data_IF_219807210479
#
_entry.id   IF_219807210479
#
_cell.length_a   1.000
_cell.length_b   1.000
_cell.length_c   1.000
_cell.angle_alpha   90.00
_cell.angle_beta   90.00
_cell.angle_gamma   90.00
#
_symmetry.space_group_name_H-M   'P 1'
#
loop_
_entity.id
_entity.type
_entity.pdbx_description
1 polymer ?
#
# COMPACT_ATOMS: atom_id res chain seq x y z
N UNK A 1 7.29 -19.36 18.38
CA UNK A 1 8.04 -17.86 17.80
C UNK A 1 7.27 -17.11 16.73
N UNK A 2 6.75 -16.33 17.08
CA UNK A 2 5.77 -15.48 16.49
C UNK A 2 6.39 -15.21 15.22
N UNK A 3 5.47 -15.36 13.73
CA UNK A 3 6.23 -14.90 13.18
C UNK A 3 5.78 -13.69 12.29
N UNK A 4 6.81 -12.73 11.92
CA UNK A 4 6.94 -11.21 11.59
C UNK A 4 6.46 -11.24 10.11
N UNK A 5 5.66 -10.41 9.28
CA UNK A 5 5.66 -10.21 7.53
C UNK A 5 5.45 -11.40 7.13
N UNK A 6 4.84 -10.90 5.41
CA UNK A 6 4.95 -11.52 4.41
C UNK A 6 6.07 -12.43 3.95
N UNK A 7 5.72 -13.76 4.07
CA UNK A 7 6.83 -14.28 2.94
C UNK A 7 6.95 -14.22 1.37
N UNK A 8 8.40 -14.62 1.06
CA UNK A 8 8.35 -15.15 -0.23
C UNK A 8 8.39 -13.24 -1.10
N UNK A 9 8.33 -12.45 0.04
CA UNK A 9 8.80 -11.01 -0.29
C UNK A 9 9.90 -10.32 -0.24
N UNK A 10 10.51 -9.36 -0.28
CA UNK A 10 11.65 -8.24 -0.14
C UNK A 10 10.94 -7.69 0.45
N UNK A 11 12.21 -7.70 2.31
CA UNK A 11 12.18 -6.78 3.44
C UNK A 11 12.57 -5.99 3.53
N UNK A 12 14.02 -5.92 3.27
CA UNK A 12 15.52 -5.18 3.70
C UNK A 12 16.07 -4.83 2.48
N UNK A 13 16.52 -3.78 2.53
CA UNK A 13 17.97 -3.64 1.66
C UNK A 13 19.19 -3.27 2.65
N UNK A 14 20.21 -3.47 1.98
CA UNK A 14 21.50 -2.51 2.97
C UNK A 14 22.45 -1.76 1.67
N UNK A 15 22.21 -0.57 2.02
CA UNK A 15 23.79 0.36 0.55
C UNK A 15 24.41 0.17 1.32
N UNK A 16 25.40 -0.99 0.21
CA UNK A 16 26.87 -0.89 0.27
C UNK A 16 27.90 0.23 -0.60
N UNK A 17 28.77 0.78 0.62
CA UNK A 17 29.06 2.25 0.01
C UNK A 17 30.50 2.70 0.80
N UNK A 18 31.25 3.52 0.15
CA UNK A 18 32.91 3.48 0.99
C UNK A 18 32.43 5.09 1.37
N UNK A 19 31.51 6.00 1.13
CA UNK A 19 31.07 7.03 1.57
C UNK A 19 29.40 6.88 2.00
N UNK A 20 29.41 6.36 3.38
CA UNK A 20 28.13 6.24 4.33
C UNK A 20 27.76 7.68 4.65
N UNK A 21 28.31 8.51 5.04
CA UNK A 21 27.69 10.00 4.81
C UNK A 21 27.16 10.98 3.46
N UNK A 22 27.92 10.80 2.39
CA UNK A 22 27.32 11.34 1.67
C UNK A 22 26.53 10.51 0.54
N UNK A 23 25.95 9.22 0.69
CA UNK A 23 25.01 7.93 0.74
C UNK A 23 24.04 8.50 1.08
N UNK A 24 24.06 8.37 2.57
CA UNK A 24 23.15 9.29 3.35
C UNK A 24 22.63 10.60 2.90
N UNK A 25 23.02 11.31 2.67
CA UNK A 25 23.43 13.14 2.52
C UNK A 25 22.22 13.11 0.96
N UNK A 26 22.78 12.31 0.18
CA UNK A 26 22.29 12.40 -1.16
C UNK A 26 20.79 11.67 -1.23
N UNK A 27 20.73 10.61 -0.61
CA UNK A 27 19.23 9.84 -0.40
C UNK A 27 18.38 10.58 0.57
N UNK A 28 18.73 11.19 1.61
CA UNK A 28 17.91 12.15 1.99
C UNK A 28 17.42 13.64 1.63
N UNK A 29 18.43 14.09 0.81
CA UNK A 29 17.96 15.37 0.22
C UNK A 29 17.19 14.70 -1.19
N UNK A 30 16.76 13.76 -1.56
CA UNK A 30 16.75 13.27 -2.75
C UNK A 30 15.08 12.75 -2.86
N UNK A 31 15.31 11.73 -1.99
CA UNK A 31 14.29 11.13 -1.54
C UNK A 31 13.38 11.26 -0.42
N UNK A 32 13.79 11.98 0.42
CA UNK A 32 13.64 12.21 1.76
C UNK A 32 13.54 11.17 2.96
N UNK A 33 14.58 9.75 2.96
CA UNK A 33 14.91 9.00 3.46
C UNK A 33 15.61 9.75 4.47
N UNK A 34 15.28 8.97 5.93
CA UNK A 34 16.03 9.55 7.59
C UNK A 34 17.29 8.46 7.54
N UNK A 35 18.20 9.03 7.93
CA UNK A 35 19.77 8.30 8.26
C UNK A 35 19.88 8.26 9.55
N UNK A 36 19.63 7.39 10.24
CA UNK A 36 19.93 7.87 11.99
C UNK A 36 21.14 6.05 12.19
N UNK A 37 22.05 6.62 13.16
CA UNK A 37 22.87 5.63 13.79
C UNK A 37 21.82 4.51 14.92
N UNK A 38 21.29 3.38 14.73
CA UNK A 38 20.85 2.44 15.94
C UNK A 38 21.62 2.30 17.33
N UNK A 39 21.85 3.11 18.29
CA UNK A 39 22.51 3.12 19.16
C UNK A 39 21.86 1.67 20.03
N UNK A 40 20.58 1.02 19.72
CA UNK A 40 20.83 -0.44 19.91
C UNK A 40 20.89 -1.73 19.22
N UNK A 41 21.51 -1.31 18.02
CA UNK A 41 22.28 -2.39 17.79
C UNK A 41 24.07 -2.57 17.87
N UNK A 42 24.17 -3.81 17.83
CA UNK A 42 25.83 -3.70 18.73
C UNK A 42 26.75 -3.47 17.96
N UNK A 43 26.12 -3.12 16.36
CA UNK A 43 26.92 -2.71 15.57
C UNK A 43 27.26 -1.67 15.50
N UNK A 44 26.30 -0.71 15.71
CA UNK A 44 25.38 0.94 16.02
C UNK A 44 25.80 1.35 14.28
N UNK A 45 24.96 0.30 13.50
CA UNK A 45 24.60 0.47 12.20
C UNK A 45 23.90 1.47 11.92
N UNK A 46 24.26 2.15 10.73
CA UNK A 46 23.35 3.57 10.03
C UNK A 46 21.91 2.39 9.42
N UNK A 47 20.76 2.65 10.08
CA UNK A 47 19.41 2.36 9.88
C UNK A 47 18.54 3.62 8.73
N UNK A 48 18.04 3.27 7.74
CA UNK A 48 17.45 3.95 6.62
C UNK A 48 16.11 3.43 7.42
N UNK A 49 15.17 5.17 7.24
CA UNK A 49 13.31 5.14 7.70
C UNK A 49 12.91 5.77 6.39
N UNK A 50 11.92 5.51 5.76
CA UNK A 50 11.07 6.40 5.37
C UNK A 50 9.63 6.98 6.11
N UNK A 51 9.59 7.95 6.41
CA UNK A 51 8.72 8.48 7.51
C UNK A 51 8.57 7.45 8.86
N UNK A 52 7.70 6.80 9.00
CA UNK A 52 7.42 5.93 10.12
C UNK A 52 8.31 4.60 10.03
N UNK A 53 8.36 4.25 8.57
CA UNK A 53 9.30 2.98 8.14
C UNK A 53 10.30 2.61 8.38
N UNK A 54 10.95 1.75 8.64
CA UNK A 54 12.16 1.32 8.57
C UNK A 54 12.24 0.87 7.67
N UNK A 55 13.41 1.22 6.40
CA UNK A 55 13.76 0.15 5.02
C UNK A 55 14.78 -0.53 4.80
N UNK A 56 16.23 -0.03 5.63
CA UNK A 56 17.12 -0.92 5.30
C UNK A 56 18.10 0.03 6.24
N UNK A 57 19.26 -0.38 5.98
CA UNK A 57 20.99 -0.30 6.22
C UNK A 57 22.13 0.52 5.22
N UNK A 58 23.00 1.19 6.23
CA UNK A 58 24.29 1.19 5.27
C UNK A 58 25.37 0.74 5.88
N UNK A 59 26.00 -0.15 4.90
CA UNK A 59 27.12 -0.76 5.32
C UNK A 59 28.27 -0.03 4.43
N UNK A 60 29.72 0.16 5.15
CA UNK A 60 30.85 0.64 5.17
C UNK A 60 31.70 -0.25 4.40
N UNK A 61 31.69 -0.25 2.79
CA UNK A 61 32.86 -0.94 2.45
C UNK A 61 33.98 -0.94 2.36
N UNK A 62 34.64 -0.02 3.12
CA UNK A 62 35.75 0.29 3.66
C UNK A 62 36.15 -0.81 4.66
N UNK A 63 35.03 -1.80 5.13
CA UNK A 63 35.32 -2.45 6.31
C UNK A 63 35.91 -3.35 5.92
N UNK A 64 37.51 -4.24 6.76
CA UNK A 64 37.93 -5.54 6.23
C UNK A 64 37.30 -6.71 6.15
N UNK A 65 35.60 -7.03 6.30
CA UNK A 65 35.18 -7.73 6.24
C UNK A 65 34.68 -8.25 4.71
N UNK A 66 35.13 -6.96 4.12
CA UNK A 66 34.68 -6.72 2.78
C UNK A 66 35.48 -6.72 1.74
N UNK A 67 35.37 -7.56 0.70
CA UNK A 67 36.46 -8.02 -0.32
C UNK A 67 37.42 -6.27 -0.87
N UNK A 68 38.82 -5.91 -0.97
CA UNK A 68 38.78 -5.34 -1.41
C UNK A 68 38.34 -4.95 -3.11
N UNK A 69 37.98 -3.76 -3.35
CA UNK A 69 37.72 -3.15 -4.47
C UNK A 69 35.89 -3.82 -5.20
N UNK A 70 35.36 -3.99 -3.91
CA UNK A 70 34.07 -4.65 -4.37
C UNK A 70 33.39 -3.05 -4.58
N UNK A 71 32.50 -2.93 -5.61
CA UNK A 71 31.93 -1.92 -6.20
C UNK A 71 30.49 -1.29 -5.04
N UNK A 72 29.86 -0.15 -5.13
CA UNK A 72 28.73 -0.08 -4.65
C UNK A 72 27.79 -0.80 -5.01
N UNK A 73 26.76 -0.98 -4.34
CA UNK A 73 25.70 -1.67 -4.60
C UNK A 73 24.97 -1.96 -3.85
N UNK A 74 23.44 -2.35 -3.83
CA UNK A 74 22.27 -2.43 -2.98
C UNK A 74 22.71 -3.66 -3.02
N UNK A 75 22.21 -4.28 -1.38
CA UNK A 75 22.57 -5.70 -1.14
C UNK A 75 20.83 -6.28 -0.78
N UNK A 76 19.94 -6.86 -1.21
CA UNK A 76 18.59 -6.76 -1.33
C UNK A 76 17.95 -8.61 -0.34
N UNK A 77 17.45 -8.70 0.13
CA UNK A 77 16.76 -9.65 1.71
C UNK A 77 15.53 -9.91 1.48
N UNK A 78 15.10 -11.47 0.69
CA UNK A 78 13.74 -11.76 0.61
C UNK A 78 14.00 -12.87 1.78
N UNK A 79 12.45 -12.51 2.14
CA UNK A 79 11.95 -12.92 3.39
C UNK A 79 11.54 -14.63 3.55
N UNK A 80 12.20 -15.56 4.00
CA UNK A 80 11.99 -16.90 4.15
C UNK A 80 11.57 -17.45 5.06
N UNK A 81 11.07 -18.87 5.10
CA UNK A 81 10.16 -19.57 6.40
C UNK A 81 11.42 -19.92 6.77
N UNK A 82 12.36 -21.01 6.20
CA UNK A 82 14.10 -21.70 6.78
C UNK A 82 15.15 -21.59 5.61
N UNK A 83 15.99 -20.64 6.23
CA UNK A 83 17.27 -20.04 5.38
C UNK A 83 18.07 -21.59 5.15
N UNK A 84 18.01 -22.53 5.84
CA UNK A 84 19.18 -23.47 5.41
C UNK A 84 18.39 -24.38 4.10
N UNK A 85 17.27 -24.71 4.64
CA UNK A 85 16.13 -25.91 3.62
C UNK A 85 15.77 -24.73 2.29
N UNK A 86 16.10 -23.32 2.30
CA UNK A 86 15.35 -22.61 1.00
C UNK A 86 16.92 -22.74 0.06
N UNK A 87 18.07 -22.48 0.89
CA UNK A 87 19.57 -22.17 0.56
C UNK A 87 19.86 -24.03 -0.33
N UNK A 88 19.59 -24.92 0.43
CA UNK A 88 19.64 -26.24 -0.14
C UNK A 88 19.18 -26.53 -1.48
N UNK A 89 17.66 -26.03 -1.22
CA UNK A 89 16.22 -25.96 -2.80
C UNK A 89 17.10 -25.44 -3.84
N UNK A 90 17.99 -24.15 -3.14
CA UNK A 90 18.20 -23.00 -4.36
C UNK A 90 19.36 -23.47 -5.03
N UNK A 91 20.06 -24.50 -4.28
CA UNK A 91 21.24 -24.90 -4.90
C UNK A 91 21.35 -25.69 -5.73
N UNK A 92 19.79 -26.78 -5.39
CA UNK A 92 19.35 -27.63 -6.05
C UNK A 92 18.79 -26.97 -7.67
N UNK A 93 18.57 -25.67 -7.47
CA UNK A 93 17.92 -25.24 -8.60
C UNK A 93 18.94 -24.36 -9.46
N UNK A 94 19.94 -24.70 -8.92
CA UNK A 94 20.93 -24.49 -9.76
C UNK A 94 22.17 -22.50 -9.19
N UNK A 95 21.37 -22.31 -7.92
CA UNK A 95 22.02 -21.10 -7.34
C UNK A 95 23.56 -21.88 -6.70
N UNK A 96 24.42 -20.44 -7.29
CA UNK A 96 25.76 -20.33 -6.47
C UNK A 96 25.46 -19.84 -5.01
N UNK A 97 25.95 -20.42 -4.26
CA UNK A 97 25.92 -19.94 -2.59
C UNK A 97 26.97 -19.23 -2.56
N UNK A 98 26.96 -18.39 -2.21
CA UNK A 98 28.03 -16.93 -1.93
C UNK A 98 28.50 -17.02 -0.92
N UNK A 99 27.50 -17.30 0.41
CA UNK A 99 27.85 -17.10 1.93
C UNK A 99 26.40 -18.05 2.44
N UNK A 100 27.22 -19.41 2.81
CA UNK A 100 26.42 -20.34 3.28
C UNK A 100 25.24 -19.79 4.35
N UNK A 101 24.63 -20.56 4.93
CA UNK A 101 23.38 -20.33 5.96
C UNK A 101 24.40 -19.67 7.54
N UNK A 102 24.24 -18.56 8.35
CA UNK A 102 24.60 -18.27 9.12
C UNK A 102 23.89 -17.29 9.96
N UNK A 103 23.70 -17.08 11.86
CA UNK A 103 23.42 -16.34 12.09
C UNK A 103 23.53 -15.00 12.17
N UNK A 104 22.72 -13.63 11.77
CA UNK A 104 23.30 -12.31 11.81
C UNK A 104 23.34 -11.91 13.11
N UNK A 105 23.83 -12.45 14.12
CA UNK A 105 23.55 -12.26 15.37
C UNK A 105 22.30 -12.73 16.23
N UNK A 106 21.46 -11.73 16.74
CA UNK A 106 19.85 -11.81 16.92
C UNK A 106 19.18 -11.09 16.07
N UNK A 107 19.42 -10.68 15.66
CA UNK A 107 18.21 -10.16 13.67
C UNK A 107 17.73 -11.31 13.14
N UNK A 108 18.72 -11.98 13.09
CA UNK A 108 17.67 -13.05 12.08
C UNK A 108 19.47 -14.18 11.70
N UNK A 109 18.60 -15.18 10.79
CA UNK A 109 19.47 -15.61 9.98
C UNK A 109 19.28 -15.40 8.58
N UNK A 110 20.70 -15.79 7.84
CA UNK A 110 20.75 -15.50 6.62
C UNK A 110 21.63 -16.23 5.98
N UNK A 111 21.18 -16.14 4.41
CA UNK A 111 22.31 -16.90 3.66
C UNK A 111 22.19 -16.04 2.31
N UNK A 112 23.32 -15.79 1.44
CA UNK A 112 23.38 -14.91 0.15
C UNK A 112 23.93 -15.88 -1.07
N UNK A 113 22.99 -15.74 -1.98
CA UNK A 113 23.34 -16.60 -3.23
C UNK A 113 23.20 -15.90 -4.39
N UNK A 114 24.05 -16.33 -5.44
CA UNK A 114 23.92 -15.85 -7.21
C UNK A 114 22.70 -16.77 -7.81
N UNK A 115 21.62 -16.40 -8.23
CA UNK A 115 20.25 -16.82 -8.69
C UNK A 115 21.32 -17.61 -9.68
N UNK A 116 19.81 -18.35 -10.96
CA UNK A 116 20.75 -18.90 -12.14
C UNK A 116 21.20 -17.85 -13.51
N UNK A 117 20.34 -16.89 -13.41
CA UNK A 117 20.29 -15.70 -14.35
C UNK A 117 21.88 -14.65 -14.26
N UNK A 118 22.38 -14.84 -12.97
CA UNK A 118 23.34 -14.27 -12.41
C UNK A 118 23.40 -12.76 -11.04
N UNK A 119 22.02 -12.77 -11.13
CA UNK A 119 21.86 -11.61 -9.60
C UNK A 119 22.12 -12.13 -8.28
N UNK A 120 22.61 -11.71 -7.77
CA UNK A 120 22.71 -11.61 -6.13
C UNK A 120 21.44 -11.49 -5.16
N UNK A 121 21.15 -11.76 -4.35
CA UNK A 121 19.82 -11.89 -3.44
C UNK A 121 20.44 -12.62 -2.13
N UNK A 122 19.53 -12.05 -0.85
CA UNK A 122 20.19 -12.50 0.21
C UNK A 122 18.80 -13.58 1.00
N UNK A 123 18.50 -14.52 1.07
CA UNK A 123 17.56 -15.27 1.81
C UNK A 123 17.63 -15.00 3.28
N UNK A 124 16.68 -14.48 3.74
CA UNK A 124 16.82 -13.89 5.29
C UNK A 124 15.13 -14.13 6.22
N UNK A 125 15.63 -14.48 7.34
CA UNK A 125 14.43 -14.98 8.20
C UNK A 125 14.90 -13.90 9.46
N UNK A 126 13.65 -13.02 9.68
CA UNK A 126 13.87 -12.07 10.89
C UNK A 126 13.24 -12.66 12.21
N UNK A 127 13.65 -11.66 12.98
CA UNK A 127 13.55 -13.07 14.24
C UNK A 127 13.00 -11.31 15.14
N UNK A 128 12.85 -10.30 14.71
CA UNK A 128 11.91 -8.95 15.41
C UNK A 128 11.74 -7.79 14.35
N UNK A 129 11.63 -8.20 12.93
CA UNK A 129 11.29 -7.05 11.70
C UNK A 129 10.59 -7.90 11.14
N UNK A 130 8.93 -6.76 10.77
CA UNK A 130 8.04 -7.24 10.09
C UNK A 130 8.45 -7.23 8.26
N UNK A 131 9.34 -6.78 7.98
CA UNK A 131 9.72 -6.10 6.63
C UNK A 131 8.98 -4.78 6.41
N UNK A 132 9.33 -4.55 5.34
CA UNK A 132 8.67 -3.19 4.14
C UNK A 132 7.34 -3.55 4.28
N UNK A 133 6.47 -2.21 5.00
CA UNK A 133 4.37 -2.24 4.93
C UNK A 133 3.91 -2.92 3.12
N UNK A 134 3.29 -3.76 3.50
CA UNK A 134 2.45 -4.08 2.19
C UNK A 134 1.60 -3.31 1.27
N UNK A 135 1.64 -2.42 1.79
CA UNK A 135 0.91 -1.23 1.42
C UNK A 135 1.35 0.16 2.18
N UNK A 136 1.97 1.01 1.75
CA UNK A 136 2.71 2.30 1.99
C UNK A 136 1.75 3.29 1.85
N UNK A 137 1.92 4.76 2.68
CA UNK A 137 0.49 5.39 2.75
C UNK A 137 1.08 6.37 1.77
N UNK A 138 -0.03 6.89 1.33
CA UNK A 138 0.03 7.69 0.04
C UNK A 138 1.08 9.02 0.67
N UNK A 139 1.29 9.47 1.82
CA UNK A 139 2.03 10.20 2.07
C UNK A 139 3.45 9.34 2.09
N UNK A 140 4.31 10.52 0.49
CA UNK A 140 5.43 10.95 0.48
C UNK A 140 6.69 10.24 1.12
N UNK A 141 6.80 9.41 1.20
CA UNK A 141 8.41 8.80 2.10
C UNK A 141 9.25 8.10 1.27
N UNK A 142 8.58 7.59 -0.42
CA UNK A 142 9.65 6.88 -1.29
C UNK A 142 9.81 5.22 -0.62
N UNK A 143 8.89 5.05 0.12
CA UNK A 143 9.56 3.28 0.56
C UNK A 143 9.14 2.56 -0.14
N UNK A 144 10.11 1.60 -0.55
CA UNK A 144 10.38 0.46 -1.58
C UNK A 144 8.97 -0.59 -1.42
N UNK A 145 7.98 -0.42 -2.48
CA UNK A 145 7.15 -0.71 -2.99
C UNK A 145 6.69 -1.95 -3.98
N UNK A 146 8.06 -2.15 -4.89
CA UNK A 146 8.27 -2.93 -5.65
C UNK A 146 9.58 -3.38 -5.84
N UNK A 147 10.20 -4.88 -6.15
CA UNK A 147 11.37 -5.15 -6.60
C UNK A 147 11.15 -5.51 -8.29
N UNK A 148 12.12 -5.27 -8.77
CA UNK A 148 12.43 -5.66 -10.31
C UNK A 148 13.70 -6.45 -10.40
N UNK A 149 13.58 -7.21 -11.14
CA UNK A 149 15.46 -8.47 -11.99
C UNK A 149 15.19 -8.04 -12.66
N UNK A 150 16.00 -7.39 -13.49
CA UNK A 150 16.33 -7.12 -14.57
C UNK A 150 17.54 -7.93 -15.19
N UNK A 151 16.91 -9.03 -16.50
CA UNK A 151 17.97 -10.08 -16.83
C UNK A 151 17.69 -10.89 -18.41
N UNK A 152 18.51 -11.39 -18.68
CA UNK A 152 18.33 -12.07 -20.05
C UNK A 152 17.42 -12.84 -20.16
N UNK A 153 16.91 -13.32 -19.24
CA UNK A 153 16.13 -14.56 -18.89
C UNK A 153 14.89 -14.58 -18.18
N UNK A 154 14.02 -13.45 -17.80
CA UNK A 154 13.07 -13.53 -17.00
C UNK A 154 12.08 -14.76 -16.83
N UNK A 155 12.01 -15.84 -17.67
CA UNK A 155 11.30 -16.67 -17.22
C UNK A 155 12.19 -17.67 -16.48
N UNK A 156 13.06 -18.50 -16.65
CA UNK A 156 14.43 -18.98 -16.15
C UNK A 156 14.33 -18.33 -14.32
N UNK A 157 14.35 -16.63 -14.38
CA UNK A 157 14.42 -16.53 -12.68
C UNK A 157 13.12 -16.60 -12.21
N UNK A 158 11.82 -16.12 -13.15
CA UNK A 158 10.39 -16.86 -12.26
C UNK A 158 10.63 -18.59 -11.93
N UNK A 159 10.65 -18.84 -12.77
CA UNK A 159 10.96 -20.90 -12.58
C UNK A 159 11.60 -20.81 -11.35
N UNK A 160 12.90 -20.34 -11.53
CA UNK A 160 13.94 -20.60 -9.94
C UNK A 160 13.60 -20.10 -8.62
N UNK A 161 12.84 -19.16 -8.48
CA UNK A 161 12.38 -18.29 -7.33
C UNK A 161 10.64 -18.93 -7.32
N UNK A 162 10.39 -19.38 -7.61
CA UNK A 162 8.87 -19.88 -7.64
C UNK A 162 9.76 -21.38 -6.78
N UNK A 163 10.43 -22.60 -7.81
CA UNK A 163 10.66 -23.53 -7.04
C UNK A 163 11.53 -23.47 -5.83
N UNK A 164 12.58 -22.09 -5.61
CA UNK A 164 12.99 -22.26 -3.94
C UNK A 164 11.91 -21.39 -3.44
N UNK A 165 10.73 -21.06 -3.60
CA UNK A 165 10.12 -20.71 -2.23
C UNK A 165 8.85 -21.22 -2.01
N UNK A 166 8.88 -21.88 -3.05
CA UNK A 166 7.65 -22.96 -3.68
C UNK A 166 6.10 -21.66 -3.41
N UNK A 167 6.37 -20.62 -3.92
CA UNK A 167 5.66 -20.02 -4.32
C UNK A 167 6.04 -18.70 -5.41
N UNK A 168 5.31 -17.91 -6.21
CA UNK A 168 5.81 -16.93 -6.96
C UNK A 168 6.03 -15.94 -5.54
N UNK A 169 7.03 -15.07 -6.21
CA UNK A 169 7.63 -14.04 -5.26
C UNK A 169 6.36 -12.47 -5.24
N UNK A 170 6.17 -12.06 -4.19
CA UNK A 170 5.11 -11.03 -4.23
C UNK A 170 6.07 -10.02 -4.50
N UNK A 171 5.16 -8.92 -4.73
CA UNK A 171 5.68 -7.46 -5.18
C UNK A 171 7.35 -7.42 -6.07
N UNK A 172 7.08 -8.39 -6.83
CA UNK A 172 8.16 -8.61 -7.63
C UNK A 172 7.74 -8.36 -9.00
N UNK A 173 8.66 -7.84 -10.12
CA UNK A 173 8.39 -7.91 -11.59
C UNK A 173 10.02 -8.25 -12.12
N UNK A 174 9.70 -9.93 -13.18
CA UNK A 174 11.36 -10.01 -14.25
C UNK A 174 10.88 -9.12 -15.19
N UNK A 175 12.15 -8.48 -15.55
CA UNK A 175 12.18 -7.82 -17.12
C UNK A 175 13.06 -8.05 -18.01
N UNK A 176 13.35 -8.35 -19.39
CA UNK A 176 14.00 -8.39 -20.00
C UNK A 176 14.62 -7.61 -20.47
N UNK A 177 16.27 -7.55 -20.22
CA UNK A 177 17.26 -6.69 -20.00
C UNK A 177 17.87 -6.79 -21.31
N UNK A 178 18.43 -5.30 -21.25
CA UNK A 178 19.14 -4.99 -22.98
C UNK A 178 20.12 -5.76 -23.22
N UNK A 179 20.70 -6.67 -24.47
CA UNK A 179 21.78 -6.57 -24.68
C UNK A 179 23.00 -6.22 -24.31
N UNK A 180 24.11 -6.72 -22.88
CA UNK A 180 25.16 -6.57 -22.87
C UNK A 180 25.09 -6.10 -21.06
N UNK A 181 23.81 -5.96 -21.19
CA UNK A 181 23.01 -5.62 -19.28
C UNK A 181 23.66 -6.58 -18.54
N UNK A 182 24.30 -6.57 -17.48
CA UNK A 182 24.54 -7.50 -16.21
C UNK A 182 23.34 -7.47 -15.54
N UNK A 183 22.75 -9.11 -14.85
CA UNK A 183 21.60 -9.20 -14.29
C UNK A 183 21.50 -9.12 -13.00
N UNK A 184 20.77 -7.66 -12.76
CA UNK A 184 20.26 -7.15 -11.13
C UNK A 184 19.32 -7.29 -10.39
N UNK A 185 18.89 -6.86 -9.26
CA UNK A 185 17.80 -6.58 -8.77
C UNK A 185 18.07 -4.99 -8.63
N UNK A 186 16.57 -4.31 -8.55
CA UNK A 186 16.26 -2.64 -8.23
C UNK A 186 15.50 -2.84 -7.33
N UNK A 187 15.15 -1.65 -6.36
CA UNK A 187 14.64 -1.94 -5.69
C UNK A 187 13.23 -0.63 -6.58
N UNK A 188 12.34 -0.69 -6.12
CA UNK A 188 11.21 0.69 -7.08
C UNK A 188 11.08 1.18 -5.82
N UNK A 189 10.50 2.27 -5.76
CA UNK A 189 9.77 3.57 -4.87
C UNK A 189 9.05 4.71 -5.71
N UNK A 190 7.79 4.40 -5.04
CA UNK A 190 6.65 5.76 -5.71
C UNK A 190 7.57 7.27 -5.63
N UNK A 191 7.46 7.98 -5.72
CA UNK A 191 7.58 9.62 -6.10
C UNK A 191 6.60 10.44 -6.86
N UNK A 192 5.98 11.63 -5.46
CA UNK A 192 5.04 12.84 -6.09
C UNK A 192 5.68 13.38 -7.42
N UNK A 193 6.64 13.44 -7.53
CA UNK A 193 7.52 14.53 -8.35
C UNK A 193 8.58 14.45 -8.79
N UNK A 194 8.35 13.57 -9.27
CA UNK A 194 9.97 13.00 -10.17
C UNK A 194 11.14 13.90 -11.18
N UNK A 195 10.15 15.00 -11.31
CA UNK A 195 11.01 16.07 -11.66
C UNK A 195 12.00 16.40 -11.00
N UNK A 196 11.38 16.93 -9.68
CA UNK A 196 12.21 17.76 -8.73
C UNK A 196 12.99 16.94 -7.94
N UNK A 197 12.64 15.31 -8.10
CA UNK A 197 13.91 14.09 -7.51
C UNK A 197 14.98 14.26 -8.69
N UNK A 198 14.62 14.62 -9.86
CA UNK A 198 15.75 14.63 -10.94
C UNK A 198 16.50 15.87 -11.05
N UNK A 199 15.92 16.95 -10.86
CA UNK A 199 16.64 18.09 -10.47
C UNK A 199 17.60 17.90 -9.33
N UNK A 200 17.08 17.47 -8.18
CA UNK A 200 18.20 17.58 -7.05
C UNK A 200 18.97 16.69 -6.95
N UNK A 201 18.69 15.20 -7.85
CA UNK A 201 19.62 14.32 -8.00
C UNK A 201 20.81 14.81 -9.00
N UNK A 202 20.61 15.59 -10.00
CA UNK A 202 22.26 16.38 -10.67
C UNK A 202 22.32 17.21 -10.14
N UNK A 203 21.37 18.39 -8.74
CA UNK A 203 22.62 19.00 -8.36
C UNK A 203 23.47 18.71 -7.11
N UNK A 204 23.43 17.11 -6.89
CA UNK A 204 23.92 16.43 -5.66
C UNK A 204 25.02 15.45 -6.51
N UNK A 205 25.11 16.04 -8.12
CA UNK A 205 25.82 14.78 -8.89
C UNK A 205 25.74 13.19 -9.30
N UNK A 206 24.19 12.90 -8.86
CA UNK A 206 23.37 11.82 -9.37
C UNK A 206 23.35 11.99 -10.90
N UNK A 207 22.43 11.06 -11.25
CA UNK A 207 21.94 10.50 -12.48
C UNK A 207 20.29 10.30 -12.62
N UNK A 208 19.79 10.55 -13.74
CA UNK A 208 18.57 10.38 -13.89
C UNK A 208 18.21 9.48 -15.09
N UNK A 209 18.20 8.48 -15.77
CA UNK A 209 17.32 7.73 -16.52
C UNK A 209 16.69 7.20 -16.85
N UNK A 210 15.25 7.78 -17.93
CA UNK A 210 14.22 7.46 -17.91
C UNK A 210 14.43 6.01 -18.48
N UNK A 211 13.39 5.39 -18.50
CA UNK A 211 13.20 3.78 -18.51
C UNK A 211 12.06 4.15 -19.16
N UNK A 212 11.77 2.57 -19.89
CA UNK A 212 10.59 1.74 -20.89
C UNK A 212 9.48 2.00 -19.55
N UNK A 213 7.86 2.57 -20.26
CA UNK A 213 7.17 2.35 -19.31
C UNK A 213 6.77 3.44 -18.13
N UNK A 214 7.13 4.55 -18.45
CA UNK A 214 7.12 5.78 -17.39
C UNK A 214 8.13 6.10 -16.57
N UNK A 215 8.65 4.98 -15.57
CA UNK A 215 9.51 4.52 -14.30
C UNK A 215 11.32 5.40 -14.93
N UNK A 216 11.46 5.55 -13.76
CA UNK A 216 13.20 6.18 -14.28
C UNK A 216 14.25 5.47 -13.35
N UNK A 217 15.24 5.28 -13.55
CA UNK A 217 16.30 5.06 -12.95
C UNK A 217 17.42 6.21 -12.24
N UNK A 218 17.48 6.54 -10.67
CA UNK A 218 18.03 7.36 -9.96
C UNK A 218 19.38 6.55 -10.07
N UNK A 219 20.44 6.86 -10.21
CA UNK A 219 21.95 6.77 -9.48
C UNK A 219 22.45 7.35 -9.04
N UNK A 220 22.82 7.46 -7.95
CA UNK A 220 23.78 8.03 -6.77
C UNK A 220 25.68 8.23 -7.19
N UNK A 221 26.36 9.49 -6.68
CA UNK A 221 27.52 9.53 -7.76
C UNK A 221 28.21 8.36 -7.16
N UNK A 222 27.71 7.47 -6.08
CA UNK A 222 28.35 5.85 -5.78
C UNK A 222 28.44 4.93 -7.07
N UNK A 223 26.89 5.13 -7.75
CA UNK A 223 26.23 4.34 -8.55
C UNK A 223 25.25 3.17 -7.83
N UNK A 224 24.93 3.75 -6.64
CA UNK A 224 24.03 2.58 -6.15
C UNK A 224 22.71 3.46 -6.80
N UNK A 225 21.75 2.37 -7.30
CA UNK A 225 20.74 2.81 -8.45
C UNK A 225 19.11 2.46 -7.31
N UNK A 226 17.91 3.19 -7.36
CA UNK A 226 16.77 3.21 -7.21
C UNK A 226 16.10 3.39 -8.29
N UNK A 227 15.72 2.43 -8.81
CA UNK A 227 14.18 2.71 -9.77
C UNK A 227 13.10 3.57 -8.77
N UNK A 228 12.69 4.63 -9.92
CA UNK A 228 11.23 5.38 -9.48
C UNK A 228 9.87 4.97 -10.55
N UNK A 229 9.12 5.25 -10.06
CA UNK A 229 8.05 5.20 -10.41
C UNK A 229 7.23 6.48 -10.33
N UNK A 230 6.31 7.25 -11.02
CA UNK A 230 5.69 8.32 -10.12
C UNK A 230 4.44 7.59 -9.17
N UNK A 231 4.47 7.57 -8.28
CA UNK A 231 3.14 7.87 -7.34
C UNK A 231 1.93 7.63 -8.13
N UNK A 232 1.09 6.65 -8.24
CA UNK A 232 -0.21 7.04 -8.71
C UNK A 232 -0.81 8.28 -8.07
N UNK A 233 -0.88 9.78 -8.82
CA UNK A 233 -1.38 10.99 -8.01
C UNK A 233 -2.91 10.20 -7.43
N UNK A 234 -2.84 10.33 -6.44
CA UNK A 234 -4.15 10.36 -5.89
C UNK A 234 -4.64 11.43 -6.55
N UNK A 235 -5.59 11.53 -7.16
CA UNK A 235 -6.57 12.62 -8.04
C UNK A 235 -7.02 13.16 -6.90
N UNK A 236 -6.75 14.61 -6.71
CA UNK A 236 -6.81 15.43 -5.21
C UNK A 236 -8.19 15.24 -5.26
N UNK A 237 -9.01 14.88 -6.43
CA UNK A 237 -10.68 14.23 -5.92
C UNK A 237 -10.72 13.16 -7.26
N UNK A 238 -11.07 12.02 -6.36
CA UNK A 238 -11.52 10.71 -7.37
C UNK A 238 -13.01 10.78 -8.02
N UNK A 239 -13.90 11.88 -7.36
CA UNK A 239 -15.29 11.86 -8.17
C UNK A 239 -15.24 13.68 -7.39
N UNK A 240 -15.38 14.15 -8.00
CA UNK A 240 -16.25 15.86 -7.95
C UNK A 240 -18.07 15.91 -8.59
N UNK A 241 -18.52 16.51 -7.91
CA UNK A 241 -19.72 17.14 -8.17
C UNK A 241 -19.80 18.36 -8.26
N UNK A 242 -21.15 19.25 -8.62
CA UNK A 242 -21.39 20.17 -8.22
C UNK A 242 -21.16 21.27 -6.44
N UNK A 243 -21.11 20.34 -5.95
CA UNK A 243 -20.70 20.86 -4.43
C UNK A 243 -19.70 20.18 -3.55
N UNK A 244 -19.48 18.73 -4.21
CA UNK A 244 -18.19 17.77 -3.39
C UNK A 244 -16.96 17.80 -3.62
N UNK A 245 -16.10 17.18 -3.31
CA UNK A 245 -15.64 16.36 -3.65
C UNK A 245 -14.94 15.06 -3.07
N UNK A 246 -15.04 14.16 -3.45
CA UNK A 246 -14.23 13.18 -2.80
C UNK A 246 -13.46 12.51 -3.00
N UNK A 247 -12.32 12.42 -2.06
CA UNK A 247 -10.94 11.86 -2.45
C UNK A 247 -10.73 10.85 -1.79
N UNK A 248 -9.77 9.94 -2.27
CA UNK A 248 -8.82 9.07 -1.24
C UNK A 248 -8.68 9.58 0.50
N UNK A 249 -8.89 8.31 1.01
CA UNK A 249 -8.90 8.61 2.74
C UNK A 249 -7.30 8.93 2.81
N UNK A 250 -6.78 9.48 3.88
CA UNK A 250 -5.11 9.27 4.85
C UNK A 250 -5.37 9.25 6.00
N UNK A 251 -4.26 8.87 6.70
CA UNK A 251 -3.67 8.60 7.98
C UNK A 251 -4.18 9.96 8.76
N UNK A 252 -4.19 11.23 8.33
CA UNK A 252 -4.44 12.51 8.57
C UNK A 252 -5.82 12.80 9.05
N UNK A 253 -7.07 11.64 8.32
CA UNK A 253 -7.99 12.20 8.22
C UNK A 253 -8.56 11.74 9.93
N UNK A 254 -7.88 10.94 10.68
CA UNK A 254 -8.01 10.36 12.35
C UNK A 254 -8.50 11.44 12.97
N UNK A 255 -8.08 12.35 13.52
CA UNK A 255 -8.87 13.14 14.03
C UNK A 255 -10.63 14.20 13.65
N UNK A 256 -10.47 13.62 12.55
CA UNK A 256 -12.34 14.15 11.64
C UNK A 256 -12.98 13.08 11.81
N UNK A 257 -12.43 11.84 11.79
CA UNK A 257 -13.24 10.63 11.59
C UNK A 257 -13.37 10.37 13.25
N UNK A 258 -12.76 10.29 13.69
CA UNK A 258 -12.77 10.50 15.72
C UNK A 258 -13.74 11.45 15.91
N UNK A 259 -13.77 12.60 15.89
CA UNK A 259 -15.31 13.90 16.01
C UNK A 259 -16.26 13.50 15.03
N UNK A 260 -16.10 12.58 13.73
CA UNK A 260 -17.72 12.23 13.11
C UNK A 260 -18.33 11.08 14.06
N UNK A 261 -17.44 9.93 15.01
CA UNK A 261 -17.59 8.43 15.13
C UNK A 261 -18.07 8.90 16.75
N UNK A 262 -17.83 10.15 17.16
CA UNK A 262 -18.27 10.95 18.93
C UNK A 262 -19.42 11.65 18.58
N UNK A 263 -20.45 11.87 17.72
CA UNK A 263 -21.43 12.84 17.64
C UNK A 263 -22.33 11.14 17.77
N UNK A 264 -23.09 11.37 18.89
CA UNK A 264 -24.26 10.33 19.09
C UNK A 264 -25.65 10.18 18.44
N UNK A 265 -25.53 11.19 17.80
CA UNK A 265 -26.27 11.52 16.49
C UNK A 265 -26.45 10.71 15.28
N UNK A 266 -24.85 11.16 15.24
CA UNK A 266 -24.52 10.30 13.96
C UNK A 266 -24.21 8.47 13.95
N UNK A 267 -24.16 8.13 15.03
CA UNK A 267 -23.44 6.84 15.56
C UNK A 267 -24.83 6.14 15.96
N UNK A 268 -25.81 6.99 16.11
CA UNK A 268 -27.22 6.40 16.66
C UNK A 268 -27.85 4.61 16.28
N UNK A 269 -27.49 4.77 14.78
CA UNK A 269 -28.45 3.74 14.31
C UNK A 269 -26.72 2.44 13.90
N UNK A 270 -25.48 2.58 14.85
CA UNK A 270 -24.82 2.15 14.30
C UNK A 270 -24.18 1.15 15.82
N UNK A 271 -23.83 1.58 16.90
CA UNK A 271 -23.60 1.74 18.20
C UNK A 271 -24.58 1.97 19.14
N UNK A 272 -25.87 2.70 18.69
CA UNK A 272 -26.72 3.19 19.38
C UNK A 272 -25.73 4.58 20.16
N UNK A 273 -25.22 5.39 19.75
CA UNK A 273 -24.60 6.23 20.26
C UNK A 273 -23.29 6.80 21.17
N UNK A 274 -22.57 5.32 21.49
CA UNK A 274 -21.99 4.89 21.92
C UNK A 274 -20.33 5.71 21.63
N UNK A 275 -19.78 6.78 22.40
CA UNK A 275 -18.45 7.24 21.70
C UNK A 275 -17.24 6.40 21.46
N UNK A 276 -16.78 6.51 20.35
CA UNK A 276 -15.55 5.88 19.61
C UNK A 276 -14.35 6.12 20.06
N UNK A 277 -13.49 4.90 20.68
CA UNK A 277 -12.19 5.19 21.21
C UNK A 277 -11.15 5.94 20.01
N UNK A 278 -9.68 6.63 20.40
CA UNK A 278 -9.29 6.61 19.43
C UNK A 278 -7.99 5.56 18.84
N UNK A 279 -7.82 4.97 19.59
CA UNK A 279 -7.26 3.42 19.56
C UNK A 279 -8.10 2.46 18.89
N UNK A 280 -9.81 2.84 18.42
CA UNK A 280 -10.85 2.20 17.65
C UNK A 280 -10.24 2.37 16.35
N UNK A 281 -10.33 4.08 15.94
CA UNK A 281 -10.20 4.62 14.70
C UNK A 281 -8.95 3.68 14.11
N UNK A 282 -7.59 3.96 14.68
CA UNK A 282 -6.45 3.95 14.52
C UNK A 282 -6.29 2.14 14.05
N UNK A 283 -6.79 1.49 15.19
CA UNK A 283 -6.64 -0.21 14.76
C UNK A 283 -7.71 -0.66 14.00
N UNK A 284 -8.89 0.27 13.58
CA UNK A 284 -10.23 -0.54 13.03
C UNK A 284 -10.77 0.11 11.74
N UNK A 285 -10.97 1.20 11.80
CA UNK A 285 -11.36 2.73 11.07
C UNK A 285 -10.53 2.86 10.11
N UNK A 286 -9.47 3.80 10.44
CA UNK A 286 -8.58 3.89 9.38
C UNK A 286 -7.93 2.69 8.81
N UNK A 287 -7.54 1.05 9.01
CA UNK A 287 -7.26 0.16 8.27
C UNK A 287 -7.78 -0.38 6.91
N UNK A 288 -9.84 -0.36 7.28
CA UNK A 288 -10.36 -0.63 6.23
C UNK A 288 -10.64 0.50 5.31
N UNK A 289 -10.68 2.01 5.71
CA UNK A 289 -10.63 3.06 4.99
C UNK A 289 -9.59 3.12 3.60
N UNK A 290 -8.50 2.89 4.00
CA UNK A 290 -6.84 2.74 3.49
C UNK A 290 -7.02 1.11 3.21
N UNK A 291 -7.76 -0.17 3.08
CA UNK A 291 -7.89 -0.88 2.03
C UNK A 291 -7.81 -0.47 0.52
N UNK A 292 -7.03 -1.37 -0.33
CA UNK A 292 -7.30 -1.41 -1.62
C UNK A 292 -7.82 -2.18 -2.08
N UNK A 293 -9.00 -2.50 -2.83
CA UNK A 293 -10.18 -3.68 -3.57
C UNK A 293 -9.59 -3.71 -4.88
N UNK A 294 -8.73 -4.77 -5.00
CA UNK A 294 -7.78 -5.12 -6.44
C UNK A 294 -9.38 -5.24 -7.60
N UNK A 295 -10.88 -5.67 -7.28
CA UNK A 295 -11.39 -5.43 -8.30
C UNK A 295 -11.80 -4.46 -8.68
N UNK A 296 -11.93 -3.46 -8.15
CA UNK A 296 -12.36 -2.21 -8.75
C UNK A 296 -11.31 -1.11 -8.93
N UNK A 297 -9.88 -1.46 -8.34
CA UNK A 297 -9.10 -0.84 -8.54
C UNK A 297 -8.79 0.52 -7.31
N UNK A 298 -9.78 0.28 -6.42
CA UNK A 298 -10.05 1.61 -5.92
C UNK A 298 -9.94 1.50 -4.18
N UNK A 299 -10.19 2.51 -3.67
CA UNK A 299 -9.77 2.18 -1.68
C UNK A 299 -11.65 1.71 -1.23
N UNK A 300 -12.41 1.61 -2.47
CA UNK A 300 -13.51 1.53 -2.19
C UNK A 300 -14.46 2.45 -0.93
N UNK A 301 -13.61 3.83 -0.48
CA UNK A 301 -13.95 4.43 0.10
C UNK A 301 -13.36 6.21 0.30
N UNK A 302 -14.25 6.63 0.37
CA UNK A 302 -13.69 8.28 0.38
C UNK A 302 -14.47 9.36 1.11
N UNK A 303 -13.36 10.21 1.39
CA UNK A 303 -13.40 11.58 2.29
C UNK A 303 -14.37 12.28 1.70
N UNK A 304 -15.31 12.78 2.19
CA UNK A 304 -16.13 14.16 1.51
C UNK A 304 -15.43 15.31 1.80
N UNK A 305 -15.52 16.05 1.19
CA UNK A 305 -15.31 17.66 1.04
C UNK A 305 -16.26 18.48 0.73
N UNK A 306 -16.73 19.73 1.24
CA UNK A 306 -17.39 20.53 0.62
C UNK A 306 -16.44 21.38 -0.75
N UNK A 307 -17.02 21.51 -1.81
CA UNK A 307 -16.10 21.64 -2.78
C UNK A 307 -15.44 23.49 -2.52
N UNK A 308 -16.01 24.06 -2.16
CA UNK A 308 -15.97 25.82 -1.97
C UNK A 308 -14.65 25.59 -0.84
N UNK A 309 -14.98 25.36 0.01
CA UNK A 309 -14.44 25.49 1.62
C UNK A 309 -13.40 24.52 2.15
N UNK A 310 -13.52 23.41 1.34
CA UNK A 310 -12.47 22.35 1.87
C UNK A 310 -12.94 21.58 3.35
N UNK A 311 -14.14 21.86 3.66
CA UNK A 311 -14.53 21.64 4.93
C UNK A 311 -14.99 19.89 4.98
N UNK A 312 -14.20 19.42 5.67
CA UNK A 312 -14.68 17.77 6.29
C UNK A 312 -16.17 17.27 6.04
N UNK A 313 -16.88 16.80 5.63
CA UNK A 313 -18.14 16.39 5.77
C UNK A 313 -18.41 15.59 6.42
N UNK A 314 -17.89 14.38 6.22
CA UNK A 314 -17.57 12.53 6.28
C UNK A 314 -17.10 11.95 5.29
N UNK A 315 -17.62 10.92 4.79
CA UNK A 315 -17.23 9.32 4.26
C UNK A 315 -18.43 9.08 3.53
N UNK A 316 -18.16 8.75 2.08
CA UNK A 316 -18.74 7.64 1.20
C UNK A 316 -17.96 6.12 0.85
N UNK A 317 -18.92 5.37 0.82
CA UNK A 317 -18.28 4.00 0.61
C UNK A 317 -19.11 3.64 -1.06
N UNK A 318 -17.95 2.99 -1.90
CA UNK A 318 -18.42 2.07 -2.66
C UNK A 318 -17.62 0.69 -3.30
N UNK A 319 -17.70 -0.51 -2.37
CA UNK A 319 -16.78 -1.06 -2.13
C UNK A 319 -17.42 -2.91 -2.82
N UNK A 320 -16.32 -3.12 -3.28
CA UNK A 320 -16.73 -4.42 -3.57
C UNK A 320 -17.25 -5.26 -2.26
N UNK A 321 -18.25 -6.36 -2.51
CA UNK A 321 -18.22 -7.37 -1.70
C UNK A 321 -17.44 -8.28 -2.00
N UNK A 322 -16.71 -8.67 -2.59
CA UNK A 322 -15.48 -9.82 -2.49
C UNK A 322 -14.16 -8.28 -2.94
N UNK A 323 -13.02 -9.17 -2.62
CA UNK A 323 -11.78 -8.31 -2.90
C UNK A 323 -11.94 -8.49 -4.83
N UNK A 324 -11.89 -9.69 -5.20
CA UNK A 324 -11.90 -9.84 -6.48
C UNK A 324 -12.80 -9.44 -7.55
N UNK A 325 -14.30 -9.62 -7.25
CA UNK A 325 -14.78 -8.88 -8.22
C UNK A 325 -15.54 -7.63 -7.86
N UNK A 326 -15.37 -6.64 -9.05
CA UNK A 326 -16.48 -5.58 -9.01
C UNK A 326 -17.91 -5.71 -9.18
N UNK A 327 -18.36 -6.60 -9.54
CA UNK A 327 -19.84 -6.65 -10.43
C UNK A 327 -20.74 -6.63 -9.15
N UNK A 328 -20.73 -6.75 -7.97
CA UNK A 328 -21.64 -6.11 -6.46
C UNK A 328 -20.89 -5.88 -5.65
N UNK A 329 -21.28 -4.81 -5.42
CA UNK A 329 -21.08 -3.38 -4.32
C UNK A 329 -21.76 -3.23 -3.46
N UNK A 330 -21.18 -2.53 -2.18
CA UNK A 330 -22.11 -1.70 -1.17
C UNK A 330 -21.73 -0.51 -1.33
N UNK A 331 -23.10 0.36 -1.27
CA UNK A 331 -22.95 1.86 -1.26
C UNK A 331 -23.55 1.73 -0.12
N UNK A 332 -22.83 3.03 0.86
CA UNK A 332 -22.86 3.46 2.13
C UNK A 332 -22.31 5.05 2.35
N UNK A 333 -22.49 5.60 3.31
CA UNK A 333 -21.57 6.93 4.08
C UNK A 333 -22.11 7.41 5.12
N UNK A 334 -21.23 8.27 5.86
CA UNK A 334 -21.56 8.57 7.13
C UNK A 334 -21.28 10.47 7.34
N UNK A 335 -22.37 10.70 7.33
CA UNK A 335 -21.77 12.62 7.17
C UNK A 335 -22.16 13.25 8.76
N UNK A 336 -21.56 14.11 8.71
CA UNK A 336 -21.45 14.85 10.28
C UNK A 336 -23.14 15.68 10.13
N UNK A 337 -23.43 16.14 11.17
CA UNK A 337 -24.76 16.59 11.74
C UNK A 337 -25.09 17.34 11.15
N UNK A 338 -24.11 18.54 10.69
CA UNK A 338 -24.10 19.77 10.15
C UNK A 338 -24.60 19.46 8.80
N UNK A 339 -24.34 18.57 8.22
CA UNK A 339 -24.14 18.73 6.64
C UNK A 339 -25.46 17.98 6.28
N UNK A 340 -25.96 17.64 7.01
CA UNK A 340 -27.74 16.58 7.34
C UNK A 340 -29.14 17.75 6.64
N UNK A 341 -29.90 17.00 5.48
CA UNK A 341 -30.74 18.00 4.96
C UNK A 341 -30.57 18.99 4.18
N UNK A 342 -29.12 18.80 3.83
CA UNK A 342 -28.58 19.51 2.37
C UNK A 342 -28.47 19.25 1.14
N UNK A 343 -28.64 17.78 1.28
CA UNK A 343 -28.44 16.91 0.11
C UNK A 343 -27.56 16.65 -0.36
N UNK A 344 -26.06 16.31 0.59
CA UNK A 344 -25.17 15.83 0.52
C UNK A 344 -24.53 14.32 0.40
N UNK A 345 -25.50 13.79 1.00
CA UNK A 345 -25.87 12.25 1.23
C UNK A 345 -26.29 11.86 -0.25
N UNK A 346 -27.57 12.43 -1.24
CA UNK A 346 -28.05 11.93 -2.25
C UNK A 346 -27.11 12.66 -3.28
N UNK A 347 -26.45 13.55 -3.39
CA UNK A 347 -25.92 14.19 -4.53
C UNK A 347 -24.43 12.86 -4.60
N UNK A 348 -23.68 12.80 -3.54
CA UNK A 348 -22.53 12.04 -3.37
C UNK A 348 -22.99 10.53 -3.58
N UNK A 349 -23.59 9.97 -3.25
CA UNK A 349 -24.64 8.43 -3.17
C UNK A 349 -24.76 7.98 -5.42
N UNK A 350 -25.81 9.48 -5.84
CA UNK A 350 -26.21 9.41 -6.60
C UNK A 350 -24.66 9.54 -7.94
N UNK A 351 -23.84 10.15 -7.69
CA UNK A 351 -22.54 10.56 -8.46
C UNK A 351 -21.81 8.94 -8.14
N UNK A 352 -21.05 8.49 -7.31
CA UNK A 352 -20.74 7.14 -7.04
C UNK A 352 -22.05 6.23 -8.20
N UNK A 353 -22.91 6.01 -7.49
CA UNK A 353 -23.79 5.12 -8.67
C UNK A 353 -23.23 5.21 -9.99
N UNK A 354 -23.45 6.23 -10.43
CA UNK A 354 -23.18 6.59 -11.79
C UNK A 354 -21.66 6.11 -12.19
N UNK A 355 -20.72 7.07 -11.14
CA UNK A 355 -19.56 6.50 -11.57
C UNK A 355 -19.44 5.02 -11.75
N UNK A 356 -19.75 3.93 -10.51
CA UNK A 356 -19.96 2.47 -10.31
C UNK A 356 -20.31 1.93 -11.91
N UNK A 357 -21.12 2.06 -12.39
CA UNK A 357 -22.17 1.97 -13.66
C UNK A 357 -21.00 1.80 -15.02
N UNK A 358 -21.00 3.49 -14.58
CA UNK A 358 -19.83 3.78 -16.24
C UNK A 358 -18.46 3.59 -16.08
N UNK A 359 -17.77 3.83 -14.74
CA UNK A 359 -15.96 3.62 -15.35
C UNK A 359 -15.78 2.19 -14.49
N UNK A 360 -16.54 1.99 -13.57
CA UNK A 360 -15.79 0.64 -12.54
C UNK A 360 -16.08 -0.48 -12.75
N UNK A 361 -16.60 -0.73 -13.79
CA UNK A 361 -17.20 -2.25 -14.14
C UNK A 361 -18.54 -2.94 -13.47
N UNK A 362 -19.27 -1.93 -12.42
CA UNK A 362 -20.69 -2.49 -11.53
C UNK A 362 -21.37 -3.17 -12.11
N UNK A 363 -21.91 -3.96 -11.61
CA UNK A 363 -23.58 -4.95 -12.42
C UNK A 363 -24.42 -4.24 -11.63
N UNK A 364 -24.19 -4.45 -10.17
CA UNK A 364 -25.44 -4.51 -9.24
C UNK A 364 -24.65 -3.68 -7.85
N UNK A 365 -25.21 -2.41 -7.23
CA UNK A 365 -25.19 -1.58 -6.03
C UNK A 365 -25.94 -2.49 -4.93
N UNK A 366 -25.75 -2.49 -4.07
CA UNK A 366 -26.44 -2.98 -3.12
C UNK A 366 -26.15 -1.61 -1.76
N UNK A 367 -27.19 -1.78 -0.50
CA UNK A 367 -27.27 -0.61 0.46
C UNK A 367 -28.04 -1.39 1.58
N UNK A 368 -27.64 -1.26 2.78
CA UNK A 368 -28.41 -1.38 3.81
C UNK A 368 -28.38 -0.59 4.96
N UNK A 369 -29.71 -0.82 5.80
CA UNK A 369 -29.28 0.32 6.81
C UNK A 369 -30.63 -0.82 7.87
N UNK A 370 -31.02 0.48 9.04
CA UNK A 370 -31.60 -0.64 10.04
C UNK A 370 -33.25 0.30 9.48
N UNK A 371 -34.44 -0.29 9.51
CA UNK A 371 -35.74 -0.10 9.10
C UNK A 371 -36.18 0.97 9.71
N UNK A 372 -35.90 1.06 10.63
CA UNK A 372 -36.25 2.22 11.40
C UNK A 372 -35.33 3.72 11.00
N UNK A 373 -34.36 3.59 10.03
CA UNK A 373 -33.37 4.88 9.82
C UNK A 373 -34.04 5.47 8.62
N UNK A 374 -35.31 6.25 8.34
CA UNK A 374 -36.18 6.54 7.36
C UNK A 374 -35.38 7.45 6.56
N UNK A 375 -34.39 8.15 7.23
CA UNK A 375 -33.00 9.67 6.46
C UNK A 375 -31.97 8.25 5.66
N UNK A 376 -32.11 7.57 5.84
CA UNK A 376 -30.44 6.85 4.56
C UNK A 376 -31.35 5.80 3.96
N UNK A 377 -32.78 5.72 4.15
CA UNK A 377 -33.68 4.57 3.09
C UNK A 377 -34.22 5.71 1.95
N UNK A 378 -34.27 7.18 2.66
CA UNK A 378 -34.94 8.24 1.33
C UNK A 378 -33.73 8.50 0.42
N UNK A 379 -32.45 8.23 0.92
CA UNK A 379 -31.38 8.65 0.50
C UNK A 379 -30.93 7.94 -0.56
N UNK A 380 -30.97 6.33 -0.31
CA UNK A 380 -31.16 5.14 -1.19
C UNK A 380 -31.77 5.23 -2.46
N UNK A 381 -33.29 5.70 -2.08
CA UNK A 381 -34.28 5.80 -2.89
C UNK A 381 -34.01 6.68 -4.10
N UNK A 382 -33.75 8.18 -3.54
CA UNK A 382 -33.35 9.45 -4.19
C UNK A 382 -32.24 8.48 -5.15
N UNK A 383 -31.23 7.99 -4.56
CA UNK A 383 -30.46 7.68 -5.29
C UNK A 383 -30.35 6.32 -6.69
N UNK A 384 -31.25 6.08 -6.76
CA UNK A 384 -32.17 5.09 -7.59
C UNK A 384 -32.27 3.45 -7.32
N UNK A 385 -32.07 3.38 -5.85
CA UNK A 385 -32.16 2.58 -5.25
C UNK A 385 -33.39 1.64 -5.12
N UNK A 386 -33.79 0.31 -5.47
CA UNK A 386 -35.38 -0.04 -5.18
C UNK A 386 -35.42 -1.13 -4.06
N UNK A 387 -36.30 -0.80 -2.87
CA UNK A 387 -36.29 -1.79 -1.98
C UNK A 387 -36.47 -3.77 -2.42
N UNK A 388 -35.31 -4.14 -1.82
CA UNK A 388 -35.27 -5.51 -2.27
C UNK A 388 -36.23 -6.27 -1.32
N UNK A 389 -35.32 -6.37 0.47
CA UNK A 389 -36.04 -7.14 1.48
C UNK A 389 -36.02 -6.41 2.59
N UNK A 390 -36.85 -6.60 4.04
CA UNK A 390 -36.43 -6.37 5.08
C UNK A 390 -35.61 -7.97 5.71
N UNK A 391 -35.28 -8.30 6.80
CA UNK A 391 -34.50 -8.69 7.46
C UNK A 391 -34.22 -8.72 9.36
N UNK A 392 -34.15 -9.75 9.74
CA UNK A 392 -33.59 -9.48 10.98
C UNK A 392 -32.15 -10.60 11.38
N UNK A 393 -31.17 -10.04 11.95
CA UNK A 393 -30.08 -10.38 12.54
C UNK A 393 -30.09 -10.45 13.70
N UNK A 394 -29.15 -11.46 14.42
CA UNK A 394 -28.92 -11.86 15.65
C UNK A 394 -27.92 -11.13 16.04
N UNK A 395 -28.20 -9.96 16.68
CA UNK A 395 -26.78 -9.02 16.01
C UNK A 395 -26.37 -9.09 17.80
N UNK A 396 -25.12 -8.77 18.45
CA UNK A 396 -24.61 -9.44 19.76
C UNK A 396 -25.35 -7.98 20.59
N UNK A 397 -25.35 -6.96 20.28
CA UNK A 397 -25.58 -5.84 20.64
C UNK A 397 -26.92 -4.87 19.95
N UNK A 398 -27.75 -5.13 21.59
CA UNK A 398 -29.18 -4.73 20.75
C UNK A 398 -29.19 -2.71 21.05
N UNK A 399 -29.63 -2.47 19.82
CA UNK A 399 -29.77 -0.64 19.84
C UNK A 399 -31.42 -0.09 19.83
N UNK A 400 -31.91 0.88 20.27
CA UNK A 400 -32.63 1.38 20.20
C UNK A 400 -33.49 1.16 18.68
N UNK A 401 -34.89 0.48 17.80
CA UNK A 401 -35.31 0.30 17.00
C UNK A 401 -34.53 -0.60 16.00
N UNK A 402 -33.78 -1.72 16.65
CA UNK A 402 -33.41 -3.19 15.94
C UNK A 402 -33.77 -4.04 16.36
N UNK A 403 -35.02 -4.16 16.88
CA UNK A 403 -35.99 -4.82 16.66
C UNK A 403 -37.03 -4.89 15.95
N UNK A 404 -36.63 -3.63 14.94
CA UNK A 404 -37.30 -3.92 13.34
C UNK A 404 -36.57 -4.23 12.26
N UNK A 405 -34.99 -4.56 12.45
CA UNK A 405 -34.44 -5.24 12.04
C UNK A 405 -33.93 -4.19 10.79
N UNK A 406 -33.56 -4.79 9.77
CA UNK A 406 -32.85 -4.18 8.82
C UNK A 406 -33.24 -4.13 7.32
N UNK A 407 -33.12 -3.31 6.49
CA UNK A 407 -34.14 -3.44 4.68
C UNK A 407 -32.59 -3.09 4.24
N UNK A 408 -32.72 -3.91 2.81
CA UNK A 408 -31.89 -3.78 1.67
C UNK A 408 -32.30 -3.49 0.75
N UNK A 409 -31.71 -2.39 -0.05
CA UNK A 409 -32.20 -1.76 -1.37
C UNK A 409 -30.65 -2.71 -2.72
N UNK A 410 -31.21 -2.45 -3.46
CA UNK A 410 -30.73 -3.06 -5.12
C UNK A 410 -31.01 -1.73 -6.21
N UNK A 411 -29.71 -1.70 -7.14
CA UNK A 411 -29.92 -1.35 -8.22
C UNK A 411 -28.56 -2.36 -8.99
N UNK A 412 -29.97 -2.74 -10.34
CA UNK A 412 -28.53 -2.99 -11.28
C UNK A 412 -28.29 -2.39 -12.34
N UNK A 413 -27.29 -2.43 -13.06
CA UNK A 413 -27.22 -1.73 -14.18
C UNK A 413 -27.82 -1.56 -15.38
N UNK A 414 -29.00 -2.51 -15.60
CA UNK A 414 -30.08 -2.48 -16.45
C UNK A 414 -30.89 -1.57 -16.22
N UNK A 415 -31.34 -1.76 -14.30
CA UNK A 415 -32.65 -0.51 -14.11
C UNK A 415 -32.02 0.81 -14.30
N UNK A 416 -30.96 1.24 -14.03
CA UNK A 416 -30.37 2.34 -14.43
C UNK A 416 -30.28 2.33 -15.31
N UNK A 417 -29.41 2.05 -16.48
CA UNK A 417 -29.77 1.96 -18.13
C UNK A 417 -31.38 2.40 -18.11
N UNK A 418 -31.89 1.98 -18.04
CA UNK A 418 -33.49 2.53 -18.68
C UNK A 418 -33.99 3.54 -17.73
N UNK A 419 -33.27 3.88 -16.57
CA UNK A 419 -33.90 4.92 -16.02
C UNK A 419 -33.38 6.10 -15.92
N UNK A 420 -32.56 6.28 -16.96
CA UNK A 420 -31.81 7.18 -17.93
C UNK A 420 -31.90 8.03 -19.03
#
# INVERSE_FOLDING_TARGET
>A
MTRHGPLNEFCWMDLKTRDPSGTAAFFAAVLGWDFAVDETDWRRAVKISAGDHRIGGVSDLAQPVYPPGLPAHVAYYLAVDDVDHRTAVAAENGARILVPPFDAGDQGRIATLIDPVGAAVSLWRPRGFAGWPVSPPDEGGAIPDHMVLVCADPERARHFYTGTTGAPLGRSTFLEAAPGTAPHWEVSVAVGDPDRVAARARELGGELVTLTGGAARLSSPEGLTVRLTTAPQASPSFLETDRLVLRPATAADAPDLLALDNDPAVMRYINGGRPTSAGHIRDRTLPRLLHDHAGTGTRGYWIAQEKDTGAFLGWFELRPLTDHDPAVVELGYRLNRAAWGRGYATEGARALVDKGFTDLGVQRVTANTMAVNTGSRRVMEKAGLTFLRAYTEDWPEAIEGSEHGEVEYELTREAWTRGR
#
